data_IF_719896764131
#
_entry.id   IF_719896764131
#
_cell.length_a   1.000
_cell.length_b   1.000
_cell.length_c   1.000
_cell.angle_alpha   90.00
_cell.angle_beta   90.00
_cell.angle_gamma   90.00
#
_symmetry.space_group_name_H-M   'P 1'
#
loop_
_entity.id
_entity.type
_entity.pdbx_description
1 polymer ?
#
# COMPACT_ATOMS: atom_id res chain seq x y z
N UNK A 1 15.25 -34.23 19.47
CA UNK A 1 14.11 -33.96 17.82
C UNK A 1 13.13 -33.30 19.18
N UNK A 2 12.76 -31.96 18.44
CA UNK A 2 11.56 -31.05 19.18
C UNK A 2 10.19 -31.10 18.37
N UNK A 3 9.56 -31.83 19.24
CA UNK A 3 7.36 -32.28 18.35
C UNK A 3 7.07 -30.93 18.20
N UNK A 4 7.04 -30.63 17.38
CA UNK A 4 6.01 -28.73 16.81
C UNK A 4 4.38 -29.48 17.01
N UNK A 5 3.69 -28.91 18.06
CA UNK A 5 2.30 -29.35 17.80
C UNK A 5 1.51 -28.24 16.85
N UNK A 6 1.53 -28.84 15.79
CA UNK A 6 0.32 -28.36 14.51
C UNK A 6 -0.81 -28.02 15.21
N UNK A 7 -1.39 -27.05 14.95
CA UNK A 7 -2.92 -26.49 15.13
C UNK A 7 -3.79 -27.62 14.04
N UNK A 8 -4.73 -27.91 14.74
CA UNK A 8 -6.11 -29.33 14.35
C UNK A 8 -6.52 -28.93 13.54
N UNK A 9 -6.01 -27.80 12.62
CA UNK A 9 -6.95 -27.62 11.17
C UNK A 9 -6.02 -26.42 10.30
N UNK A 10 -5.37 -27.14 9.25
CA UNK A 10 -4.43 -26.37 8.80
C UNK A 10 -4.87 -25.43 7.59
N UNK A 11 -6.36 -25.12 7.63
CA UNK A 11 -7.37 -24.26 6.52
C UNK A 11 -7.70 -23.46 7.15
N UNK A 12 -6.56 -21.97 7.47
CA UNK A 12 -7.79 -20.75 7.57
C UNK A 12 -8.15 -20.42 6.97
N UNK A 13 -9.20 -20.47 5.69
CA UNK A 13 -10.03 -20.01 5.37
C UNK A 13 -9.29 -18.75 4.35
N UNK A 14 -10.15 -18.03 4.26
CA UNK A 14 -10.06 -16.84 3.36
C UNK A 14 -9.30 -15.65 3.88
N UNK A 15 -9.16 -15.49 5.03
CA UNK A 15 -8.57 -14.19 5.86
C UNK A 15 -7.06 -14.38 5.23
N UNK A 16 -6.57 -12.95 5.31
CA UNK A 16 -5.31 -12.81 5.23
C UNK A 16 -4.33 -13.82 6.65
N UNK A 17 -3.33 -14.38 6.38
CA UNK A 17 -2.52 -14.59 7.75
C UNK A 17 -1.99 -14.05 7.77
N UNK A 18 -1.64 -14.05 9.41
CA UNK A 18 -1.04 -13.39 10.47
C UNK A 18 0.09 -13.53 10.60
N UNK A 19 1.04 -12.17 10.95
CA UNK A 19 2.69 -12.40 11.39
C UNK A 19 3.19 -13.78 12.05
N UNK A 20 1.98 -14.70 12.51
CA UNK A 20 2.32 -15.74 13.60
C UNK A 20 2.69 -16.83 12.34
N UNK A 21 2.13 -16.74 11.48
CA UNK A 21 1.57 -18.22 10.60
C UNK A 21 2.89 -18.49 9.83
N UNK A 22 4.00 -17.51 9.96
CA UNK A 22 5.17 -17.56 9.35
C UNK A 22 5.60 -19.18 8.89
N UNK A 23 4.91 -20.08 9.20
CA UNK A 23 5.66 -21.88 8.94
C UNK A 23 4.69 -22.06 7.84
N UNK A 24 3.83 -21.76 7.47
CA UNK A 24 3.15 -21.89 6.07
C UNK A 24 3.82 -21.27 4.93
N UNK A 25 4.64 -20.30 5.02
CA UNK A 25 5.57 -19.26 4.00
C UNK A 25 6.42 -20.09 3.33
N UNK A 26 7.06 -21.04 3.31
CA UNK A 26 8.18 -21.57 2.92
C UNK A 26 8.49 -21.45 1.70
N UNK A 27 9.78 -20.99 1.15
CA UNK A 27 10.02 -20.82 -0.49
C UNK A 27 9.96 -19.90 -0.85
N UNK A 28 9.25 -18.41 -0.30
CA UNK A 28 9.55 -17.06 -1.10
C UNK A 28 10.40 -16.18 0.15
N UNK A 29 11.12 -16.56 0.81
CA UNK A 29 12.39 -15.58 1.22
C UNK A 29 12.69 -14.41 -0.02
N UNK A 30 13.03 -15.15 -1.21
CA UNK A 30 13.53 -14.87 -2.25
C UNK A 30 13.08 -13.60 -2.60
N UNK A 31 11.87 -13.96 -2.73
CA UNK A 31 10.53 -13.05 -3.30
C UNK A 31 10.62 -11.96 -2.55
N UNK A 32 10.30 -12.06 -0.98
CA UNK A 32 10.37 -10.92 -0.16
C UNK A 32 11.75 -9.92 -0.59
N UNK A 33 12.64 -10.81 -0.48
CA UNK A 33 14.02 -10.04 -0.38
C UNK A 33 14.23 -9.26 -1.93
N UNK A 34 13.57 -9.73 -3.02
CA UNK A 34 12.99 -9.24 -4.38
C UNK A 34 12.21 -8.15 -4.13
N UNK A 35 11.09 -8.11 -3.30
CA UNK A 35 9.96 -6.53 -3.28
C UNK A 35 10.81 -5.73 -2.31
N UNK A 36 11.76 -6.60 -1.41
CA UNK A 36 12.52 -5.43 -0.43
C UNK A 36 13.60 -4.01 -1.71
N UNK A 37 14.22 -5.08 -2.56
CA UNK A 37 15.33 -4.45 -2.99
C UNK A 37 14.57 -3.71 -4.19
N UNK A 38 13.35 -3.94 -4.77
CA UNK A 38 12.88 -3.09 -5.78
C UNK A 38 11.95 -1.71 -5.24
N UNK A 39 11.44 -2.05 -3.98
CA UNK A 39 10.84 -1.10 -3.40
C UNK A 39 12.03 -0.16 -2.70
N UNK A 40 12.59 -0.38 -2.46
CA UNK A 40 13.78 0.41 -2.22
C UNK A 40 14.84 1.21 -3.37
N UNK A 41 14.63 0.81 -4.85
CA UNK A 41 15.18 1.29 -6.10
C UNK A 41 14.10 2.51 -6.18
N UNK A 42 12.39 2.11 -5.91
CA UNK A 42 11.68 2.56 -7.12
C UNK A 42 10.66 3.38 -6.34
N UNK A 43 10.46 3.36 -5.14
CA UNK A 43 9.45 3.52 -3.95
C UNK A 43 8.18 2.73 -4.25
N UNK A 44 7.71 2.96 -5.45
CA UNK A 44 6.31 2.10 -5.84
C UNK A 44 6.36 0.68 -6.29
N UNK A 45 5.96 -0.42 -5.99
CA UNK A 45 5.71 -1.70 -5.84
C UNK A 45 4.57 -1.98 -6.37
N UNK A 46 4.31 -3.11 -7.19
CA UNK A 46 3.16 -3.77 -7.97
C UNK A 46 3.24 -4.84 -7.65
N UNK A 47 2.42 -5.43 -6.75
CA UNK A 47 2.34 -7.20 -6.38
C UNK A 47 1.28 -7.65 -7.06
N UNK A 48 1.18 -8.41 -7.67
CA UNK A 48 0.54 -9.26 -9.23
C UNK A 48 0.23 -10.36 -9.01
N UNK A 49 -1.10 -11.26 -9.22
CA UNK A 49 -1.05 -12.00 -9.59
C UNK A 49 -2.18 -12.89 -9.20
N UNK A 50 -2.92 -13.73 -9.38
CA UNK A 50 -4.13 -14.64 -9.29
C UNK A 50 -5.37 -14.25 -8.12
N UNK A 51 -6.55 -14.24 -8.09
CA UNK A 51 -6.96 -14.32 -7.02
C UNK A 51 -6.16 -15.41 -6.09
N UNK A 52 -5.82 -15.25 -4.04
CA UNK A 52 -5.35 -16.40 -3.62
C UNK A 52 -4.25 -16.34 -3.57
N UNK A 53 -3.58 -15.96 -4.57
CA UNK A 53 -1.97 -16.49 -4.61
C UNK A 53 -0.96 -15.85 -3.80
N UNK A 54 -2.02 -15.46 -2.83
CA UNK A 54 -1.20 -14.61 -1.45
C UNK A 54 -0.42 -13.63 -1.47
N UNK A 55 -1.08 -12.43 -2.36
CA UNK A 55 -0.57 -11.41 -2.57
C UNK A 55 -0.16 -10.60 -1.08
N UNK A 56 -1.29 -10.10 -0.65
CA UNK A 56 -1.81 -9.73 0.89
C UNK A 56 -0.85 -10.08 1.94
N UNK A 57 -1.17 -11.38 1.84
CA UNK A 57 -0.15 -12.03 3.08
C UNK A 57 1.88 -11.73 2.41
N UNK A 58 2.01 -11.95 1.27
CA UNK A 58 3.45 -12.01 1.22
C UNK A 58 3.91 -10.23 1.42
N UNK A 59 3.17 -9.18 1.26
CA UNK A 59 3.20 -7.56 1.63
C UNK A 59 3.05 -7.74 3.74
N UNK A 60 2.06 -8.59 3.75
CA UNK A 60 2.42 -7.77 5.76
C UNK A 60 2.68 -8.92 6.33
N UNK A 61 2.71 -10.35 6.03
CA UNK A 61 3.49 -11.20 6.54
C UNK A 61 5.26 -11.13 6.14
N UNK A 62 5.45 -11.63 4.85
CA UNK A 62 6.90 -11.20 4.80
C UNK A 62 7.88 -9.34 4.78
N UNK A 63 7.40 -8.52 3.72
CA UNK A 63 7.72 -7.38 3.53
C UNK A 63 7.77 -6.34 4.77
N UNK A 64 6.36 -5.95 5.41
CA UNK A 64 6.27 -5.29 6.23
C UNK A 64 7.05 -5.75 7.71
N UNK A 65 7.27 -7.09 7.54
CA UNK A 65 8.40 -8.07 9.28
C UNK A 65 9.72 -7.16 8.85
N UNK A 66 10.13 -7.54 7.28
CA UNK A 66 11.36 -7.51 7.47
C UNK A 66 11.94 -5.52 7.27
N UNK A 67 11.15 -4.63 6.97
CA UNK A 67 10.73 -3.19 7.04
C UNK A 67 11.11 -2.98 8.44
N UNK A 68 10.39 -3.24 9.26
CA UNK A 68 10.38 -3.20 11.01
C UNK A 68 11.55 -3.82 11.00
N UNK A 69 12.31 -4.91 10.97
CA UNK A 69 13.63 -5.02 11.14
C UNK A 69 14.89 -4.60 11.05
N UNK A 70 14.51 -3.30 9.97
CA UNK A 70 15.57 -2.93 9.62
C UNK A 70 16.20 -3.07 7.96
N UNK A 71 15.37 -3.76 7.54
CA UNK A 71 16.39 -4.24 6.13
C UNK A 71 16.37 -3.09 4.97
N UNK A 72 16.02 -1.88 5.21
CA UNK A 72 16.20 -0.71 4.41
C UNK A 72 16.86 0.06 5.44
N UNK A 73 18.12 0.19 5.50
CA UNK A 73 18.46 0.92 6.40
C UNK A 73 19.38 2.08 5.57
N UNK A 74 18.69 3.13 5.53
CA UNK A 74 18.93 4.76 5.71
C UNK A 74 18.76 5.45 6.76
N UNK A 75 19.62 6.36 7.10
CA UNK A 75 19.47 7.32 8.00
C UNK A 75 17.99 7.07 9.24
N UNK A 76 17.20 6.49 8.37
CA UNK A 76 15.67 6.66 9.05
C UNK A 76 15.48 4.99 9.35
N UNK A 77 15.11 4.60 10.53
CA UNK A 77 14.83 3.37 10.64
C UNK A 77 13.24 3.29 11.00
N UNK A 78 12.66 4.60 11.41
CA UNK A 78 11.33 3.82 11.85
C UNK A 78 10.24 3.64 10.64
N UNK A 79 9.52 2.91 10.73
CA UNK A 79 8.31 2.24 9.62
C UNK A 79 7.11 2.86 10.23
N UNK A 80 6.48 3.58 9.81
CA UNK A 80 4.88 4.10 9.70
C UNK A 80 4.45 3.23 8.51
N UNK A 81 3.34 2.54 8.98
CA UNK A 81 2.73 1.76 7.85
C UNK A 81 1.14 2.11 7.79
N UNK A 82 0.82 2.69 7.22
CA UNK A 82 -0.95 2.65 6.43
C UNK A 82 -1.02 1.47 5.51
N UNK A 83 -2.25 0.71 5.89
CA UNK A 83 -2.88 -0.14 5.07
C UNK A 83 -4.39 0.12 4.50
N UNK A 84 -4.91 0.45 3.63
CA UNK A 84 -6.03 0.88 2.60
C UNK A 84 -6.58 -0.32 2.10
N UNK A 85 -7.94 -0.45 1.96
CA UNK A 85 -8.54 -1.06 0.32
C UNK A 85 -9.39 0.80 -0.09
N UNK A 86 -8.76 0.67 -1.73
CA UNK A 86 -9.66 1.66 -2.33
C UNK A 86 -11.14 1.97 -2.10
N UNK A 87 -11.94 0.95 -2.39
CA UNK A 87 -13.50 1.13 -2.06
C UNK A 87 -13.98 1.85 -3.28
N UNK A 88 -15.41 2.28 -2.58
CA UNK A 88 -16.12 3.36 -3.39
C UNK A 88 -15.33 5.14 -3.41
N UNK A 89 -14.74 4.80 -1.95
CA UNK A 89 -14.31 6.29 -1.96
C UNK A 89 -12.77 6.14 -1.60
N UNK A 90 -11.92 6.16 -2.78
CA UNK A 90 -10.37 5.99 -2.34
C UNK A 90 -9.61 7.09 -1.60
N UNK A 91 -10.20 8.12 -1.68
CA UNK A 91 -9.49 9.27 -1.10
C UNK A 91 -9.87 9.77 0.54
N UNK A 92 -11.26 9.69 0.77
CA UNK A 92 -11.38 9.37 1.69
C UNK A 92 -10.73 7.79 2.59
N UNK A 93 -10.59 6.98 2.17
CA UNK A 93 -10.27 5.86 2.84
C UNK A 93 -8.67 5.84 3.25
N UNK A 94 -8.52 6.36 2.01
CA UNK A 94 -6.41 7.08 2.49
C UNK A 94 -6.58 7.72 2.99
N UNK A 95 -7.26 9.20 3.59
CA UNK A 95 -7.11 9.88 4.40
C UNK A 95 -7.07 9.72 5.84
N UNK A 96 -8.49 8.49 5.93
CA UNK A 96 -8.45 7.52 7.48
C UNK A 96 -7.10 6.69 7.30
N UNK A 97 -6.56 6.21 6.49
CA UNK A 97 -5.38 5.34 7.00
C UNK A 97 -4.38 5.95 7.23
N UNK A 98 -3.84 7.42 6.51
CA UNK A 98 -2.77 8.33 6.77
C UNK A 98 -2.90 8.91 8.01
N UNK A 99 -4.11 9.43 8.89
CA UNK A 99 -4.57 10.05 9.68
C UNK A 99 -4.28 8.88 11.01
N UNK A 100 -4.90 7.92 10.59
CA UNK A 100 -4.67 6.78 11.65
C UNK A 100 -3.47 6.50 12.59
N UNK A 101 -2.28 6.13 11.40
CA UNK A 101 -0.80 6.24 11.46
C UNK A 101 0.25 7.03 11.94
N UNK A 102 -0.18 8.25 11.63
CA UNK A 102 0.47 9.57 11.48
C UNK A 102 0.12 10.61 12.67
N UNK A 103 -1.15 10.91 12.76
CA UNK A 103 -1.65 11.37 14.03
C UNK A 103 -2.24 11.11 14.83
N UNK A 104 -2.70 9.88 14.67
CA UNK A 104 -3.55 8.95 15.51
C UNK A 104 -4.71 10.16 16.00
N UNK A 105 -5.70 10.86 15.12
CA UNK A 105 -6.50 11.39 15.07
C UNK A 105 -7.20 11.15 14.19
N UNK A 106 -8.57 10.56 14.13
CA UNK A 106 -9.63 10.77 13.28
C UNK A 106 -11.17 10.97 13.03
N UNK A 107 -10.87 12.50 14.24
CA UNK A 107 -11.97 13.06 14.54
C UNK A 107 -12.59 13.69 13.32
N UNK A 108 -13.85 13.89 12.90
CA UNK A 108 -14.52 14.06 12.07
C UNK A 108 -13.69 15.28 11.38
N UNK A 109 -13.60 16.59 11.71
CA UNK A 109 -12.94 17.63 11.74
C UNK A 109 -11.80 17.46 11.06
N UNK A 110 -11.13 16.89 11.27
CA UNK A 110 -9.83 16.60 10.64
C UNK A 110 -9.53 16.00 9.29
N UNK A 111 -10.86 14.69 9.56
CA UNK A 111 -10.89 13.86 8.30
C UNK A 111 -11.52 14.86 7.17
N UNK A 112 -12.39 15.86 7.40
CA UNK A 112 -12.89 16.45 6.38
C UNK A 112 -11.89 17.34 5.78
N UNK A 113 -11.05 18.05 6.93
CA UNK A 113 -10.19 19.15 6.85
C UNK A 113 -8.80 18.62 5.92
N UNK A 114 -8.68 17.07 5.61
CA UNK A 114 -7.34 17.02 5.49
C UNK A 114 -7.98 16.52 3.99
N UNK A 115 -8.94 15.91 3.84
CA UNK A 115 -9.75 15.55 2.50
C UNK A 115 -9.83 16.78 1.90
N UNK A 116 -10.60 17.75 2.18
CA UNK A 116 -9.99 18.72 1.43
C UNK A 116 -9.25 19.37 0.78
N UNK A 117 -8.14 19.30 1.74
CA UNK A 117 -7.25 19.92 0.90
C UNK A 117 -6.33 18.84 0.24
N UNK A 118 -6.43 17.94 0.40
CA UNK A 118 -5.73 16.45 -0.46
C UNK A 118 -6.75 16.60 -2.07
N UNK A 119 -7.84 16.79 -1.53
CA UNK A 119 -8.27 17.21 -3.17
C UNK A 119 -8.00 18.44 -3.92
N UNK A 120 -7.66 19.45 -3.18
CA UNK A 120 -7.39 20.57 -3.62
C UNK A 120 -5.92 20.77 -4.11
N UNK A 121 -5.34 20.05 -3.15
CA UNK A 121 -3.57 19.96 -3.36
C UNK A 121 -3.13 18.49 -3.61
N UNK A 122 -3.40 17.30 -3.50
CA UNK A 122 -2.86 16.73 -3.80
C UNK A 122 -2.14 15.96 -2.74
N UNK A 123 -0.44 15.52 -3.45
CA UNK A 123 0.50 15.39 -2.70
C UNK A 123 1.40 15.80 -1.89
N UNK A 124 1.07 17.63 -2.16
CA UNK A 124 1.47 18.32 -1.12
C UNK A 124 0.54 18.70 -0.01
N UNK A 125 -0.48 18.45 -0.05
CA UNK A 125 -0.93 17.91 1.02
C UNK A 125 -0.73 17.14 2.72
N UNK A 126 -0.24 16.12 1.76
CA UNK A 126 0.62 14.78 2.76
C UNK A 126 1.94 15.53 3.31
N UNK A 127 2.41 15.99 2.01
CA UNK A 127 4.04 16.97 2.50
C UNK A 127 3.83 17.68 3.37
N UNK A 128 2.74 18.71 3.54
CA UNK A 128 2.90 19.64 4.18
C UNK A 128 2.36 19.15 5.76
N UNK A 129 1.21 18.29 5.65
CA UNK A 129 0.59 17.88 6.87
C UNK A 129 0.95 16.79 7.54
N UNK A 130 2.11 15.51 7.29
CA UNK A 130 2.86 14.64 8.00
C UNK A 130 4.21 15.12 8.01
N UNK A 131 4.70 15.58 7.13
CA UNK A 131 5.89 16.52 6.93
C UNK A 131 6.93 16.34 8.20
N UNK A 132 6.29 17.40 9.00
CA UNK A 132 7.18 17.73 10.52
C UNK A 132 7.37 16.29 11.11
N UNK A 133 6.06 15.76 11.36
CA UNK A 133 5.76 14.19 12.01
C UNK A 133 6.56 12.91 11.65
N UNK A 134 6.80 13.42 10.65
CA UNK A 134 7.75 12.04 9.49
C UNK A 134 9.72 12.35 9.83
N UNK A 135 9.49 13.76 10.01
CA UNK A 135 10.75 14.49 10.28
C UNK A 135 11.47 14.19 11.66
N UNK A 136 10.26 14.97 12.59
CA UNK A 136 10.51 14.49 13.72
C UNK A 136 10.71 12.65 14.44
N UNK A 137 10.25 12.15 13.81
CA UNK A 137 10.48 10.59 14.20
C UNK A 137 11.38 10.06 13.21
N UNK A 138 12.35 11.06 12.31
CA UNK A 138 13.07 10.02 11.76
C UNK A 138 12.47 8.62 10.77
N UNK A 139 11.11 8.86 10.28
CA UNK A 139 10.46 7.57 10.25
C UNK A 139 10.25 7.91 8.30
N UNK A 140 10.20 6.80 7.91
CA UNK A 140 9.60 6.30 6.74
C UNK A 140 7.92 5.78 6.85
N UNK A 141 7.63 6.10 5.83
CA UNK A 141 5.85 5.75 5.36
C UNK A 141 5.81 4.41 4.79
N UNK A 142 5.52 3.48 5.11
CA UNK A 142 4.78 2.35 3.92
C UNK A 142 3.57 2.63 3.46
N UNK A 143 2.74 2.76 2.49
CA UNK A 143 1.27 3.02 2.25
C UNK A 143 0.87 1.71 1.46
N UNK A 144 0.77 0.06 2.03
CA UNK A 144 -0.49 -0.90 0.88
C UNK A 144 -1.62 -0.30 0.88
N UNK A 145 -1.79 -0.57 -0.53
CA UNK A 145 -3.11 -0.33 -0.97
C UNK A 145 -3.38 -1.35 -1.69
N UNK A 146 -4.24 -2.33 -0.58
CA UNK A 146 -4.48 -3.70 -0.77
C UNK A 146 -5.60 -3.76 -1.73
N UNK A 147 -5.77 -5.03 -2.55
CA UNK A 147 -6.67 -4.58 -3.74
C UNK A 147 -7.48 -3.73 -4.31
N UNK A 148 -6.31 -3.37 -4.94
CA UNK A 148 -6.15 -2.21 -6.05
C UNK A 148 -7.39 -2.40 -7.24
N UNK A 149 -7.68 -3.56 -7.54
CA UNK A 149 -8.92 -3.77 -8.66
C UNK A 149 -9.87 -3.57 -8.29
N UNK A 150 -10.51 -2.87 -6.82
CA UNK A 150 -11.53 -2.05 -6.49
C UNK A 150 -11.75 -0.53 -6.93
N UNK A 151 -10.71 0.08 -7.58
CA UNK A 151 -10.83 1.32 -7.90
C UNK A 151 -11.19 1.04 -9.47
N UNK A 152 -10.95 0.15 -10.07
CA UNK A 152 -11.44 -0.72 -11.24
C UNK A 152 -13.09 -0.51 -11.07
N UNK A 153 -13.40 -1.55 -10.30
CA UNK A 153 -14.85 -1.92 -9.97
C UNK A 153 -15.72 -1.02 -9.67
N UNK A 154 -15.30 -0.10 -8.75
CA UNK A 154 -16.07 1.33 -8.00
C UNK A 154 -15.66 2.59 -8.81
N UNK A 155 -14.69 2.62 -9.44
CA UNK A 155 -14.36 3.95 -9.80
C UNK A 155 -14.47 3.73 -11.78
N UNK A 156 -14.36 2.87 -12.24
CA UNK A 156 -14.20 2.95 -13.72
C UNK A 156 -15.26 2.12 -14.34
N UNK A 157 -15.92 1.43 -13.82
CA UNK A 157 -17.04 0.47 -14.58
C UNK A 157 -18.51 1.40 -13.52
N UNK A 158 -18.62 2.31 -13.02
CA UNK A 158 -19.72 3.27 -12.54
C UNK A 158 -20.44 4.12 -13.55
N UNK A 159 -21.63 4.33 -14.10
CA UNK A 159 -22.01 5.66 -14.20
C UNK A 159 -21.38 7.02 -13.89
N UNK A 160 -20.88 6.76 -12.93
CA UNK A 160 -20.47 7.99 -11.82
C UNK A 160 -19.33 8.86 -12.25
N UNK A 161 -19.21 9.41 -13.38
CA UNK A 161 -18.38 10.52 -13.76
C UNK A 161 -17.86 11.09 -12.61
N UNK A 162 -18.10 11.52 -11.34
CA UNK A 162 -17.39 12.27 -9.96
C UNK A 162 -16.55 10.67 -9.94
N UNK A 163 -16.85 9.75 -9.73
CA UNK A 163 -16.55 8.72 -8.78
C UNK A 163 -15.25 7.87 -10.10
N UNK A 164 -15.01 8.50 -11.29
CA UNK A 164 -14.12 8.03 -12.48
C UNK A 164 -13.17 8.92 -11.93
N UNK A 165 -13.25 10.44 -11.67
CA UNK A 165 -12.42 11.51 -11.99
C UNK A 165 -11.71 11.12 -10.30
N UNK A 166 -12.44 10.60 -9.09
CA UNK A 166 -11.91 10.41 -8.21
C UNK A 166 -10.89 9.55 -8.18
N UNK A 167 -11.54 8.36 -8.72
CA UNK A 167 -10.33 7.18 -9.09
C UNK A 167 -8.93 7.39 -9.41
N UNK A 168 -9.27 8.64 -10.95
CA UNK A 168 -8.25 8.78 -11.50
C UNK A 168 -7.10 9.57 -10.49
N UNK A 169 -7.42 10.93 -9.72
CA UNK A 169 -7.02 11.38 -8.47
C UNK A 169 -6.21 10.58 -7.87
N UNK A 170 -6.95 9.73 -7.36
CA UNK A 170 -5.76 8.59 -6.15
C UNK A 170 -5.26 7.95 -7.16
N UNK A 171 -5.39 7.17 -8.10
CA UNK A 171 -4.11 6.94 -8.81
C UNK A 171 -2.54 8.11 -9.26
N UNK A 172 -3.30 9.14 -9.34
CA UNK A 172 -2.12 9.97 -9.53
C UNK A 172 -1.65 10.06 -8.47
N UNK A 173 -2.66 10.76 -6.92
CA UNK A 173 -1.41 10.71 -6.34
C UNK A 173 -0.83 9.53 -5.92
N UNK A 174 -0.73 8.18 -6.02
CA UNK A 174 -0.19 7.22 -5.73
C UNK A 174 1.47 6.96 -6.51
N UNK A 175 0.92 7.50 -7.46
CA UNK A 175 2.10 7.78 -8.52
C UNK A 175 3.03 9.10 -7.64
N UNK A 176 2.23 10.45 -7.20
CA UNK A 176 2.97 11.30 -7.18
C UNK A 176 3.47 10.67 -5.49
N UNK A 177 2.83 10.29 -4.98
CA UNK A 177 3.89 9.79 -3.59
C UNK A 177 5.13 9.27 -3.78
N UNK A 178 5.22 8.56 -4.69
CA UNK A 178 6.29 7.44 -5.41
C UNK A 178 7.73 8.19 -5.15
N UNK A 179 7.10 9.10 -6.61
CA UNK A 179 8.52 9.97 -7.10
C UNK A 179 8.39 11.34 -7.29
N UNK A 180 7.32 12.40 -6.56
CA UNK A 180 7.86 13.35 -6.70
C UNK A 180 7.62 14.10 -4.88
N UNK A 181 7.14 13.41 -4.02
CA UNK A 181 6.88 13.40 -2.17
C UNK A 181 8.80 13.65 -2.14
N UNK A 182 8.63 14.91 -1.43
CA UNK A 182 10.11 14.77 -0.77
C UNK A 182 9.93 13.90 0.35
N UNK A 183 9.41 13.22 1.45
CA UNK A 183 8.85 12.69 1.91
C UNK A 183 9.31 11.29 2.14
N UNK A 184 9.92 10.70 2.38
CA UNK A 184 10.28 8.81 2.63
C UNK A 184 9.03 7.89 2.60
N UNK A 185 8.20 8.57 0.93
CA UNK A 185 7.12 7.31 1.36
C UNK A 185 6.95 6.51 -0.14
N UNK A 186 7.02 5.33 0.64
CA UNK A 186 7.30 3.97 -0.35
C UNK A 186 5.26 3.53 -0.52
N UNK A 187 5.07 3.52 -1.64
CA UNK A 187 3.72 2.74 -2.21
C UNK A 187 3.86 1.58 -2.28
N UNK A 188 2.76 0.24 -1.85
CA UNK A 188 2.53 -0.85 -2.25
C UNK A 188 1.43 -1.20 -2.61
N UNK A 189 1.16 -1.73 -3.87
CA UNK A 189 -0.15 -1.94 -4.50
C UNK A 189 -0.18 -3.72 -5.14
N UNK A 190 -1.23 -4.11 -4.14
CA UNK A 190 -1.77 -5.74 -4.67
C UNK A 190 -3.02 -5.30 -5.72
N UNK A 191 -2.67 -6.23 -6.79
CA UNK A 191 -3.62 -6.54 -8.02
C UNK A 191 -4.22 -7.66 -8.43
N UNK A 192 -5.15 -7.95 -8.40
CA UNK A 192 -5.09 -9.60 -9.72
C UNK A 192 -4.38 -9.07 -10.95
N UNK A 193 -4.06 -10.24 -11.66
CA UNK A 193 -3.58 -10.17 -13.00
C UNK A 193 -3.88 -9.97 -14.38
N UNK A 194 -5.79 -10.10 -13.52
CA UNK A 194 -6.99 -10.03 -14.93
C UNK A 194 -7.01 -8.48 -15.29
N UNK A 195 -6.89 -7.37 -14.19
CA UNK A 195 -6.83 -6.61 -14.11
C UNK A 195 -5.85 -5.41 -14.79
N UNK A 196 -4.83 -6.01 -15.05
CA UNK A 196 -3.43 -5.71 -15.76
C UNK A 196 -3.95 -4.42 -17.15
N UNK A 197 -4.99 -4.85 -17.82
CA UNK A 197 -5.58 -3.92 -18.87
C UNK A 197 -6.44 -2.64 -18.94
N UNK A 198 -6.85 -2.98 -17.42
CA UNK A 198 -7.68 -1.66 -17.01
C UNK A 198 -6.90 -0.46 -16.45
N UNK A 199 -5.46 -0.98 -16.09
CA UNK A 199 -4.36 0.28 -15.89
C UNK A 199 -4.02 0.95 -16.50
N UNK A 200 -4.34 0.89 -18.12
CA UNK A 200 -4.53 1.60 -19.13
C UNK A 200 -5.56 2.96 -19.32
N UNK A 201 -6.15 2.76 -17.86
CA UNK A 201 -7.15 4.01 -17.82
C UNK A 201 -6.50 4.96 -16.89
N UNK A 202 -5.52 4.75 -16.18
CA UNK A 202 -4.83 5.52 -15.69
C UNK A 202 -3.50 6.19 -15.91
N UNK A 203 -3.12 7.56 -16.19
CA UNK A 203 -2.06 7.93 -16.43
C UNK A 203 -0.38 7.45 -15.65
N UNK A 204 0.50 7.17 -16.48
CA UNK A 204 1.14 6.69 -15.50
C UNK A 204 1.80 5.93 -15.01
N UNK A 205 0.60 4.76 -14.98
CA UNK A 205 -0.02 3.51 -14.07
C UNK A 205 1.09 2.51 -14.60
N UNK A 206 0.37 2.36 -16.31
CA UNK A 206 1.38 1.19 -17.14
C UNK A 206 3.15 1.30 -17.07
N UNK A 207 3.27 2.13 -17.13
CA UNK A 207 5.08 2.37 -16.69
C UNK A 207 5.64 2.32 -15.85
N UNK A 208 4.43 2.98 -14.26
CA UNK A 208 4.64 2.58 -12.83
C UNK A 208 5.07 0.98 -12.57
N UNK A 209 4.15 0.40 -13.05
CA UNK A 209 4.07 -1.20 -13.52
C UNK A 209 4.95 -2.13 -13.62
N UNK A 210 5.51 -1.66 -14.82
CA UNK A 210 6.82 -2.56 -15.48
C UNK A 210 7.90 -2.48 -15.22
N UNK A 211 7.97 -0.81 -14.59
CA UNK A 211 9.47 -1.05 -13.47
C UNK A 211 9.36 -1.85 -12.45
N UNK A 212 8.18 -2.24 -11.72
CA UNK A 212 7.94 -2.66 -10.19
C UNK A 212 7.41 -4.06 -10.28
N UNK A 213 6.51 -4.71 -11.42
CA UNK A 213 5.66 -5.53 -11.38
C UNK A 213 6.28 -6.54 -10.57
N UNK A 214 6.47 -7.73 -9.21
CA UNK A 214 6.35 -8.84 -9.21
C UNK A 214 4.79 -10.04 -9.38
N UNK A 215 4.95 -11.24 -10.20
CA UNK A 215 4.58 -12.39 -10.24
C UNK A 215 4.10 -13.50 -9.25
#
# INVERSE_FOLDING_TARGET
MRQYNLPKNPFVGLRPFESQESILFFGRDDHVDELTQRLYKHRFLAVVGSSGSGKSSLVRAGLIPRLRAGLMVSDRDQWKIAIMKPGGKPLENLTLALLKVLSQNQDRTSVENFLSNLQSFGVKAIDEYFGEILDECNGNLLLLVDQFEELFRFGLYTENELAKEEAKAFASIMLDLANKSRLPIYVVITMRSDFLGDCDAFYGLPEALNHSQLL
#
